data_IF_810372774613
#
_entry.id   IF_810372774613
#
_cell.length_a   1.000
_cell.length_b   1.000
_cell.length_c   1.000
_cell.angle_alpha   90.00
_cell.angle_beta   90.00
_cell.angle_gamma   90.00
#
_symmetry.space_group_name_H-M   'P 1'
#
loop_
_entity.id
_entity.type
_entity.pdbx_description
1 polymer ?
#
# COMPACT_ATOMS: atom_id res chain seq x y z
N UNK A 1 59.76 34.53 11.86
CA UNK A 1 59.56 32.98 13.32
C UNK A 1 58.53 32.78 13.03
N UNK A 2 57.82 32.08 12.53
CA UNK A 2 56.61 31.13 12.60
C UNK A 2 56.15 30.81 13.19
N UNK A 3 55.11 31.25 14.25
CA UNK A 3 54.78 29.94 15.34
C UNK A 3 54.06 28.69 14.78
N UNK A 4 54.17 27.92 15.10
CA UNK A 4 53.32 26.44 14.75
C UNK A 4 52.84 25.98 15.82
N UNK A 5 51.30 26.25 16.03
CA UNK A 5 50.39 25.90 16.96
C UNK A 5 50.08 24.20 16.51
N UNK A 6 49.88 23.72 17.44
CA UNK A 6 49.72 21.70 17.39
C UNK A 6 48.38 21.96 16.98
N UNK A 7 47.66 21.70 15.86
CA UNK A 7 46.45 21.09 15.39
C UNK A 7 46.76 19.77 16.16
N UNK A 8 45.47 19.94 17.09
CA UNK A 8 44.69 18.62 17.47
C UNK A 8 44.54 17.96 16.42
N UNK A 9 44.59 16.86 15.92
CA UNK A 9 44.11 15.62 14.93
C UNK A 9 42.84 15.12 15.71
N UNK A 10 41.92 15.86 15.87
CA UNK A 10 40.73 14.88 16.28
C UNK A 10 40.51 13.20 15.44
N UNK A 11 40.70 12.43 15.68
CA UNK A 11 40.43 11.04 14.98
C UNK A 11 39.51 11.13 14.56
N UNK A 12 38.88 11.56 12.93
CA UNK A 12 37.99 10.87 12.13
C UNK A 12 37.17 9.76 12.52
N UNK A 13 37.56 8.83 13.12
CA UNK A 13 37.46 7.90 13.27
C UNK A 13 35.90 7.80 14.30
N UNK A 14 36.25 8.82 15.57
CA UNK A 14 35.41 8.78 16.87
C UNK A 14 34.02 9.01 16.24
N UNK A 15 33.82 10.11 15.38
CA UNK A 15 33.20 10.84 14.96
C UNK A 15 32.04 10.44 14.19
N UNK A 16 32.76 9.43 13.19
CA UNK A 16 31.79 7.79 13.12
C UNK A 16 31.29 7.06 13.18
N UNK A 17 32.15 6.58 14.65
CA UNK A 17 31.30 6.00 15.89
C UNK A 17 30.52 6.44 16.55
N UNK A 18 30.49 7.76 16.77
CA UNK A 18 29.15 8.89 17.09
C UNK A 18 27.97 8.82 16.27
N UNK A 19 28.85 9.32 15.40
CA UNK A 19 27.64 9.16 14.23
C UNK A 19 26.59 7.96 13.79
N UNK A 20 27.21 7.10 14.05
CA UNK A 20 26.80 5.51 14.47
C UNK A 20 25.37 5.24 15.19
N UNK A 21 26.64 5.44 16.77
CA UNK A 21 25.87 5.23 17.88
C UNK A 21 24.36 6.30 18.07
N UNK A 22 24.37 7.53 17.15
CA UNK A 22 23.55 8.48 17.26
C UNK A 22 22.38 8.07 16.35
N UNK A 23 22.74 7.27 14.65
CA UNK A 23 21.81 6.50 14.13
C UNK A 23 21.25 5.48 14.63
N UNK A 24 21.71 4.64 15.54
CA UNK A 24 21.08 4.11 16.19
C UNK A 24 19.76 4.38 17.14
N UNK A 25 19.52 5.72 17.75
CA UNK A 25 18.34 5.58 18.37
C UNK A 25 17.17 6.27 17.30
N UNK A 26 16.84 5.20 16.39
CA UNK A 26 15.85 5.02 15.43
C UNK A 26 14.89 4.76 16.12
N UNK A 27 13.81 4.89 16.86
CA UNK A 27 12.78 4.84 17.74
C UNK A 27 11.24 4.07 16.87
N UNK A 28 11.97 3.26 15.83
CA UNK A 28 10.71 2.46 14.91
C UNK A 28 11.19 1.06 14.73
N UNK A 29 10.88 0.17 14.77
CA UNK A 29 10.95 -1.46 14.73
C UNK A 29 11.26 -1.16 12.77
N UNK A 30 12.73 -2.03 13.36
CA UNK A 30 13.24 -2.00 11.46
C UNK A 30 12.27 -2.44 11.20
N UNK A 31 11.92 -2.24 9.53
CA UNK A 31 11.22 -2.72 8.52
C UNK A 31 12.09 -4.04 8.01
N UNK A 32 11.15 -5.14 8.56
CA UNK A 32 11.89 -6.27 7.75
C UNK A 32 11.45 -6.79 6.68
N UNK A 33 11.78 -7.98 5.65
CA UNK A 33 11.77 -8.31 4.73
C UNK A 33 10.34 -9.05 4.54
N UNK A 34 9.84 -9.41 5.29
CA UNK A 34 8.18 -9.84 5.69
C UNK A 34 6.96 -8.52 5.29
N UNK A 35 7.49 -7.18 6.07
CA UNK A 35 6.88 -6.01 5.99
C UNK A 35 7.50 -5.20 3.78
N UNK A 36 8.35 -5.57 3.78
CA UNK A 36 8.85 -4.82 2.32
C UNK A 36 7.67 -6.05 1.70
N UNK A 37 7.77 -7.14 1.73
CA UNK A 37 7.00 -8.40 0.83
C UNK A 37 5.38 -8.05 1.10
N UNK A 38 4.91 -7.67 1.62
CA UNK A 38 3.67 -7.38 2.27
C UNK A 38 3.25 -5.97 1.50
N UNK A 39 4.05 -5.03 2.00
CA UNK A 39 4.24 -3.84 1.11
C UNK A 39 4.31 -3.91 -0.61
N UNK A 40 5.19 -4.57 -1.12
CA UNK A 40 4.62 -5.02 -2.35
C UNK A 40 3.65 -5.42 -3.34
N UNK A 41 3.12 -6.20 -2.55
CA UNK A 41 1.88 -7.25 -3.15
C UNK A 41 1.02 -5.97 -2.58
N UNK A 42 1.07 -5.36 -1.49
CA UNK A 42 -0.31 -4.27 -1.78
C UNK A 42 -0.59 -3.36 -2.95
N UNK A 43 0.92 -2.38 -2.51
CA UNK A 43 1.03 -1.52 -4.08
C UNK A 43 0.37 -2.39 -5.12
N UNK A 44 0.99 -3.79 -5.36
CA UNK A 44 0.47 -3.92 -7.12
C UNK A 44 -1.25 -4.65 -6.69
N UNK A 45 -1.76 -4.00 -5.60
CA UNK A 45 -3.11 -4.59 -5.43
C UNK A 45 -4.21 -3.62 -5.66
N UNK A 46 -3.25 -2.23 -5.34
CA UNK A 46 -3.87 -0.67 -5.19
C UNK A 46 -4.54 -0.42 -6.07
N UNK A 47 -4.29 -0.79 -8.15
CA UNK A 47 -5.01 -0.67 -8.77
C UNK A 47 -6.58 -1.33 -9.08
N UNK A 48 -6.23 -2.70 -8.51
CA UNK A 48 -7.50 -3.73 -8.44
C UNK A 48 -8.58 -3.12 -6.95
N UNK A 49 -7.98 -2.77 -6.17
CA UNK A 49 -8.97 -2.31 -5.16
C UNK A 49 -9.27 -0.78 -5.46
N UNK A 50 -8.92 0.03 -6.40
CA UNK A 50 -9.80 1.11 -6.52
C UNK A 50 -10.79 0.94 -7.33
N UNK A 51 -10.33 -0.28 -8.30
CA UNK A 51 -11.79 -0.42 -9.41
C UNK A 51 -12.68 -0.99 -8.79
N UNK A 52 -12.38 -1.47 -7.39
CA UNK A 52 -13.32 -2.73 -7.22
C UNK A 52 -14.61 -0.95 -5.98
N UNK A 53 -13.85 -0.11 -5.61
CA UNK A 53 -14.26 1.29 -4.98
C UNK A 53 -14.91 2.04 -6.03
N UNK A 54 -14.78 1.71 -7.05
CA UNK A 54 -15.61 2.90 -7.97
C UNK A 54 -16.71 1.90 -8.49
N UNK A 55 -16.29 0.91 -8.99
CA UNK A 55 -17.68 -0.10 -9.33
C UNK A 55 -18.65 0.21 -8.20
N UNK A 56 -18.04 -0.03 -6.64
CA UNK A 56 -19.38 0.11 -5.92
C UNK A 56 -19.83 1.61 -5.59
N UNK A 57 -18.76 2.23 -5.78
CA UNK A 57 -19.20 3.60 -5.91
C UNK A 57 -20.45 4.24 -6.80
N UNK A 58 -20.25 3.70 -8.01
CA UNK A 58 -20.90 3.77 -9.37
C UNK A 58 -22.62 2.94 -8.65
N UNK A 59 -22.39 1.72 -8.24
CA UNK A 59 -23.73 1.08 -7.88
C UNK A 59 -24.24 2.05 -7.18
N UNK A 60 -23.90 2.51 -5.72
CA UNK A 60 -24.40 3.40 -5.07
C UNK A 60 -25.04 4.79 -5.83
N UNK A 61 -24.70 5.43 -7.09
CA UNK A 61 -25.36 6.76 -7.73
C UNK A 61 -26.23 6.09 -8.63
N UNK A 62 -26.01 4.65 -8.81
CA UNK A 62 -27.11 4.78 -9.78
C UNK A 62 -28.37 4.12 -9.17
N UNK A 63 -28.53 3.09 -7.40
CA UNK A 63 -29.39 3.58 -6.62
C UNK A 63 -30.12 4.47 -5.99
N UNK A 64 -29.35 5.64 -5.99
CA UNK A 64 -29.82 7.28 -5.28
C UNK A 64 -30.18 7.59 -7.16
N UNK A 65 -30.06 7.59 -7.97
CA UNK A 65 -30.54 7.64 -9.67
C UNK A 65 -32.24 6.85 -9.81
N UNK A 66 -32.41 6.10 -8.80
CA UNK A 66 -33.95 5.67 -8.84
C UNK A 66 -33.59 4.55 -10.03
N UNK A 67 -32.66 4.26 -10.74
CA UNK A 67 -32.39 3.06 -11.63
C UNK A 67 -32.26 1.89 -11.13
N UNK A 68 -32.14 1.10 -9.50
CA UNK A 68 -31.69 -0.05 -9.51
C UNK A 68 -32.25 -0.96 -8.23
N UNK A 69 -33.72 -0.03 -8.11
CA UNK A 69 -34.05 -0.71 -6.81
C UNK A 69 -35.10 -2.39 -7.29
N UNK A 70 -35.56 -2.25 -8.83
CA UNK A 70 -35.75 -3.28 -9.59
C UNK A 70 -34.78 -4.52 -9.99
N UNK A 71 -33.81 -4.12 -10.47
CA UNK A 71 -32.38 -5.01 -10.45
C UNK A 71 -31.65 -5.70 -9.17
N UNK A 72 -31.78 -5.07 -8.46
CA UNK A 72 -31.55 -6.12 -7.20
C UNK A 72 -32.16 -6.76 -6.78
N UNK A 73 -33.44 -6.39 -6.85
CA UNK A 73 -34.25 -7.46 -6.35
C UNK A 73 -34.42 -8.96 -7.42
N UNK A 74 -34.17 -8.69 -8.27
CA UNK A 74 -33.82 -10.03 -9.22
C UNK A 74 -32.72 -10.23 -9.14
N UNK A 75 -31.55 -9.88 -8.97
CA UNK A 75 -30.45 -10.30 -8.71
C UNK A 75 -30.14 -10.93 -7.42
N UNK A 76 -30.31 -10.42 -6.58
CA UNK A 76 -30.69 -11.00 -5.20
C UNK A 76 -31.29 -12.03 -4.76
N UNK A 77 -32.39 -12.41 -5.65
CA UNK A 77 -33.27 -13.80 -6.01
C UNK A 77 -32.25 -15.02 -6.38
N UNK A 78 -31.57 -14.63 -6.89
CA UNK A 78 -30.81 -15.97 -7.72
C UNK A 78 -29.21 -16.41 -6.72
N UNK A 79 -28.48 -15.37 -6.12
CA UNK A 79 -27.21 -15.20 -5.56
C UNK A 79 -27.54 -15.66 -4.21
N UNK A 80 -28.27 -15.34 -3.27
CA UNK A 80 -29.16 -15.07 -1.87
C UNK A 80 -29.13 -16.73 -1.32
N UNK A 81 -29.01 -17.97 -2.07
CA UNK A 81 -29.91 -18.95 -1.98
C UNK A 81 -28.92 -19.62 -1.38
N UNK A 82 -27.42 -19.56 -1.07
CA UNK A 82 -26.77 -20.00 0.27
C UNK A 82 -25.90 -19.25 0.57
N UNK A 83 -25.66 -18.08 1.66
CA UNK A 83 -24.43 -17.57 2.51
C UNK A 83 -23.51 -18.40 3.51
N UNK A 84 -24.08 -19.48 3.96
CA UNK A 84 -23.49 -21.05 4.50
C UNK A 84 -24.12 -21.59 4.10
N UNK A 85 -23.21 -23.18 3.44
CA UNK A 85 -23.34 -24.57 2.53
C UNK A 85 -24.20 -25.50 3.50
N UNK A 86 -25.33 -24.73 5.12
CA UNK A 86 -25.91 -25.37 5.97
C UNK A 86 -27.16 -25.04 5.81
N UNK A 87 -27.48 -23.95 4.99
CA UNK A 87 -28.95 -23.40 5.43
C UNK A 87 -29.86 -24.51 4.20
N UNK A 88 -30.84 -25.47 5.22
CA UNK A 88 -32.16 -26.49 4.14
C UNK A 88 -33.08 -25.36 3.91
N UNK A 89 -33.05 -23.88 4.27
CA UNK A 89 -34.20 -23.22 3.54
C UNK A 89 -33.45 -21.45 3.82
N UNK A 90 -33.34 -20.75 2.72
CA UNK A 90 -32.48 -20.09 2.44
C UNK A 90 -33.59 -18.50 2.56
N UNK A 91 -32.85 -17.52 3.73
CA UNK A 91 -34.33 -16.34 3.55
C UNK A 91 -33.02 -15.21 2.60
N UNK A 92 -34.08 -15.25 1.70
CA UNK A 92 -33.32 -14.78 0.58
C UNK A 92 -32.98 -13.31 1.00
N UNK A 93 -34.42 -12.52 1.71
CA UNK A 93 -34.25 -11.35 1.97
C UNK A 93 -33.03 -10.93 2.96
N UNK A 94 -32.93 -11.98 4.19
CA UNK A 94 -32.03 -11.75 5.04
C UNK A 94 -30.49 -12.12 4.67
N UNK A 95 -30.39 -13.06 3.56
CA UNK A 95 -29.34 -13.17 3.21
C UNK A 95 -28.23 -11.87 2.05
N UNK A 96 -30.00 -11.46 1.24
CA UNK A 96 -29.42 -10.07 0.64
C UNK A 96 -28.75 -9.00 1.36
N UNK A 97 -29.28 -8.88 2.65
CA UNK A 97 -29.06 -8.02 3.86
C UNK A 97 -27.80 -7.82 3.96
N UNK A 98 -27.33 -9.32 4.02
CA UNK A 98 -26.30 -9.80 5.10
C UNK A 98 -24.60 -9.51 3.98
N UNK A 99 -25.67 -9.77 2.47
CA UNK A 99 -24.36 -9.67 1.28
C UNK A 99 -23.91 -8.47 0.92
N UNK A 100 -25.16 -7.36 1.22
CA UNK A 100 -25.06 -6.05 1.17
C UNK A 100 -24.29 -5.24 1.91
N UNK A 101 -24.59 -5.32 3.84
CA UNK A 101 -23.70 -5.06 4.69
C UNK A 101 -21.95 -5.55 4.20
N UNK A 102 -22.21 -6.40 4.07
CA UNK A 102 -21.03 -6.89 3.80
C UNK A 102 -19.91 -6.67 2.90
N UNK A 103 -20.42 -6.30 1.46
CA UNK A 103 -20.28 -5.17 0.57
C UNK A 103 -19.91 -3.87 0.73
N UNK A 104 -20.61 -3.21 1.83
CA UNK A 104 -20.28 -1.99 2.43
C UNK A 104 -18.80 -1.95 3.11
N UNK A 105 -18.88 -3.08 4.14
CA UNK A 105 -17.87 -3.45 4.83
C UNK A 105 -16.78 -3.26 4.05
N UNK A 106 -16.53 -4.05 3.24
CA UNK A 106 -15.51 -4.17 2.04
C UNK A 106 -15.05 -3.00 1.12
N UNK A 107 -15.84 -2.27 0.88
CA UNK A 107 -15.59 -0.91 0.44
C UNK A 107 -14.89 0.15 0.73
N UNK A 108 -15.70 0.25 2.84
CA UNK A 108 -14.84 1.04 3.71
C UNK A 108 -13.49 0.39 4.14
N UNK A 109 -13.29 -0.55 4.04
CA UNK A 109 -11.74 -1.20 4.12
C UNK A 109 -11.11 -1.29 3.05
N UNK A 110 -11.28 -0.94 2.11
CA UNK A 110 -10.03 -0.72 1.15
C UNK A 110 -10.22 0.67 0.66
N UNK A 111 -11.21 1.26 0.69
CA UNK A 111 -11.02 2.97 1.01
C UNK A 111 -10.00 3.73 1.84
N UNK A 112 -9.98 2.40 3.27
CA UNK A 112 -9.13 2.85 4.20
C UNK A 112 -7.53 2.36 4.22
N UNK A 113 -7.61 1.24 3.39
CA UNK A 113 -6.31 0.63 2.37
C UNK A 113 -5.65 1.64 1.67
N UNK A 114 -6.56 1.86 0.43
CA UNK A 114 -6.07 2.99 -0.28
C UNK A 114 -5.57 4.48 -0.29
N UNK A 115 -6.42 5.03 0.89
CA UNK A 115 -6.09 6.25 1.24
C UNK A 115 -4.54 6.40 2.21
N UNK A 116 -4.84 4.94 3.08
CA UNK A 116 -3.02 4.93 3.78
C UNK A 116 -2.27 4.98 2.86
N UNK A 117 -2.14 4.46 1.73
CA UNK A 117 -1.22 3.96 0.56
C UNK A 117 -1.19 5.54 -0.12
N UNK A 118 -1.94 6.05 -0.59
CA UNK A 118 -1.84 7.25 -1.12
C UNK A 118 -1.59 8.53 -0.17
N UNK A 119 -1.60 8.26 1.32
CA UNK A 119 -0.96 9.52 2.46
C UNK A 119 0.48 8.82 2.08
N UNK A 120 1.06 7.80 2.52
CA UNK A 120 2.33 7.34 2.41
C UNK A 120 3.31 7.68 1.04
N UNK A 121 2.14 7.91 0.12
CA UNK A 121 2.75 8.44 -1.19
C UNK A 121 3.16 10.02 -1.19
N UNK A 122 2.10 10.54 -0.80
CA UNK A 122 2.03 11.65 -1.08
C UNK A 122 2.92 12.56 0.15
N UNK A 123 3.29 11.98 1.49
CA UNK A 123 4.02 12.44 2.11
C UNK A 123 5.56 12.21 2.43
N UNK A 124 6.17 11.51 0.99
CA UNK A 124 7.82 11.72 1.00
C UNK A 124 8.30 13.07 0.54
N UNK A 125 9.66 13.52 1.32
CA UNK A 125 10.30 14.46 1.32
C UNK A 125 11.25 14.07 -0.34
N UNK A 126 11.04 13.51 -0.66
CA UNK A 126 11.81 13.32 -1.77
C UNK A 126 11.06 13.59 -2.97
N UNK A 127 11.59 14.89 -3.68
CA UNK A 127 10.28 14.84 -4.59
C UNK A 127 10.21 13.83 -5.87
N UNK A 128 11.93 13.11 -6.14
CA UNK A 128 11.78 12.42 -7.31
C UNK A 128 11.11 10.98 -6.74
N UNK A 129 11.36 10.72 -5.27
CA UNK A 129 10.77 9.14 -4.57
C UNK A 129 9.28 9.81 -4.96
N UNK A 130 8.75 10.51 -4.44
CA UNK A 130 7.07 10.73 -4.50
C UNK A 130 6.56 10.59 -5.61
N UNK A 131 7.32 11.09 -6.74
CA UNK A 131 6.95 10.59 -8.33
C UNK A 131 6.85 9.83 -8.88
N UNK A 132 8.38 9.03 -8.39
CA UNK A 132 8.29 7.54 -8.84
C UNK A 132 7.30 6.42 -8.19
N UNK A 133 7.03 7.33 -7.02
CA UNK A 133 5.84 6.46 -6.20
C UNK A 133 4.62 6.55 -6.63
N UNK A 134 4.06 7.88 -7.24
CA UNK A 134 3.12 8.00 -8.23
C UNK A 134 2.65 7.40 -9.38
N UNK A 135 4.09 7.21 -10.36
CA UNK A 135 3.78 6.35 -11.41
C UNK A 135 4.15 5.54 -11.33
N UNK A 136 4.49 4.50 -11.11
CA UNK A 136 4.41 3.08 -10.43
C UNK A 136 3.06 2.65 -9.75
N UNK A 137 2.87 3.60 -8.84
CA UNK A 137 1.80 2.30 -7.92
C UNK A 137 0.51 3.20 -7.93
N UNK A 138 0.44 4.25 -8.27
CA UNK A 138 -0.60 5.02 -7.95
C UNK A 138 -1.43 4.82 -9.59
N UNK A 139 -0.84 5.37 -10.98
CA UNK A 139 -0.92 5.90 -12.19
C UNK A 139 -0.74 4.37 -13.04
N UNK A 140 -0.10 3.23 -12.08
CA UNK A 140 -0.06 2.06 -13.01
C UNK A 140 1.06 2.36 -14.21
N UNK A 141 1.53 2.69 -14.10
CA UNK A 141 2.84 3.33 -15.40
C UNK A 141 3.92 1.88 -15.24
N UNK A 142 4.04 0.92 -16.15
CA UNK A 142 4.87 0.28 -16.37
C UNK A 142 6.38 0.88 -16.02
N UNK A 143 7.24 -0.17 -15.53
CA UNK A 143 8.57 0.20 -14.63
C UNK A 143 9.27 1.01 -15.88
N UNK A 144 9.17 0.52 -17.35
CA UNK A 144 10.22 1.09 -18.15
C UNK A 144 9.79 2.31 -18.61
N UNK A 145 8.75 2.71 -18.59
CA UNK A 145 7.65 3.72 -18.94
C UNK A 145 8.20 5.33 -18.44
N UNK A 146 8.22 4.84 -16.57
CA UNK A 146 8.33 5.36 -15.63
C UNK A 146 9.98 6.10 -15.60
N UNK A 147 10.21 5.23 -15.86
CA UNK A 147 12.17 5.17 -16.23
C UNK A 147 12.67 6.31 -17.03
N UNK A 148 12.11 5.76 -18.11
CA UNK A 148 12.21 6.83 -19.30
C UNK A 148 11.17 8.58 -19.38
N UNK A 149 10.46 8.48 -18.41
CA UNK A 149 9.82 9.60 -18.03
C UNK A 149 10.38 10.69 -17.03
N UNK A 150 11.53 9.88 -16.04
CA UNK A 150 12.48 10.39 -15.37
C UNK A 150 13.71 10.68 -16.06
N UNK A 151 14.30 10.12 -17.08
CA UNK A 151 15.34 10.25 -17.67
C UNK A 151 15.04 11.28 -18.79
N UNK A 152 13.89 11.87 -19.12
CA UNK A 152 13.55 12.82 -19.89
C UNK A 152 13.67 14.40 -19.08
N UNK A 153 13.11 13.79 -17.73
CA UNK A 153 13.25 15.41 -16.86
C UNK A 153 11.64 16.67 -17.41
N UNK A 154 10.30 15.62 -18.00
CA UNK A 154 9.04 16.59 -18.19
C UNK A 154 8.67 17.63 -17.25
N UNK A 155 9.17 17.23 -16.04
CA UNK A 155 9.01 18.43 -15.24
C UNK A 155 9.94 19.26 -14.73
N UNK A 156 9.54 20.57 -14.46
CA UNK A 156 10.80 21.47 -14.69
C UNK A 156 11.14 21.79 -12.89
N UNK A 157 10.76 21.10 -12.39
CA UNK A 157 10.79 21.49 -10.46
C UNK A 157 11.77 20.00 -10.40
N UNK A 158 11.94 18.95 -11.01
CA UNK A 158 12.41 17.81 -10.60
C UNK A 158 13.49 17.63 -11.87
N UNK A 159 14.56 17.35 -11.57
CA UNK A 159 15.69 17.28 -12.40
C UNK A 159 15.84 15.35 -13.22
N UNK A 160 16.33 15.64 -14.15
CA UNK A 160 16.41 14.22 -14.87
C UNK A 160 17.67 13.55 -13.94
N UNK A 161 17.07 12.20 -13.81
CA UNK A 161 18.11 11.24 -13.18
C UNK A 161 18.32 9.74 -14.12
N UNK A 162 19.96 9.25 -13.64
CA UNK A 162 19.40 8.04 -14.21
C UNK A 162 18.93 6.84 -14.01
N UNK A 163 18.93 5.69 -15.23
CA UNK A 163 18.39 4.72 -14.62
C UNK A 163 18.80 3.55 -13.36
N UNK A 164 20.22 4.03 -13.09
CA UNK A 164 21.13 3.85 -12.09
C UNK A 164 20.25 4.33 -10.52
N UNK A 165 19.86 5.61 -10.59
CA UNK A 165 19.35 6.41 -9.53
C UNK A 165 17.76 6.25 -9.20
N UNK A 166 17.65 6.10 -10.66
CA UNK A 166 15.71 5.65 -10.63
C UNK A 166 15.66 4.57 -9.46
N UNK A 167 16.30 3.65 -10.24
CA UNK A 167 16.46 1.75 -9.68
C UNK A 167 16.53 2.35 -7.55
N UNK A 168 17.78 2.84 -7.60
CA UNK A 168 17.97 2.68 -6.34
C UNK A 168 16.95 3.44 -5.31
N UNK A 169 16.91 4.98 -5.82
CA UNK A 169 15.60 5.43 -5.33
C UNK A 169 14.02 4.79 -5.23
N UNK A 170 13.93 3.98 -6.16
CA UNK A 170 12.41 3.01 -6.34
C UNK A 170 12.52 2.12 -5.19
N UNK A 171 13.79 1.48 -4.57
CA UNK A 171 14.48 0.56 -3.50
C UNK A 171 13.87 1.08 -2.36
N UNK A 172 14.69 2.95 -2.16
CA UNK A 172 14.46 3.44 -0.64
C UNK A 172 12.21 3.94 -1.00
N UNK A 173 12.05 4.04 -1.90
CA UNK A 173 10.53 4.31 -2.25
C UNK A 173 9.45 2.86 -1.43
N UNK A 174 9.84 1.85 -1.47
CA UNK A 174 9.03 0.75 -1.24
C UNK A 174 9.63 0.61 -0.02
N UNK A 175 10.50 1.09 0.88
CA UNK A 175 10.97 0.85 1.94
C UNK A 175 10.59 2.19 3.17
N UNK A 176 10.38 3.25 2.18
CA UNK A 176 9.57 4.51 3.33
C UNK A 176 8.14 4.16 3.26
N UNK A 177 7.22 3.44 2.36
CA UNK A 177 5.65 2.98 2.40
C UNK A 177 5.78 2.33 3.01
N UNK A 178 6.42 0.98 3.30
CA UNK A 178 6.65 0.23 4.46
C UNK A 178 6.70 0.40 5.61
N UNK A 179 7.77 1.80 5.98
CA UNK A 179 7.86 1.86 7.35
C UNK A 179 6.07 2.85 7.70
N UNK A 180 5.67 3.59 6.93
CA UNK A 180 4.70 4.65 7.03
C UNK A 180 3.52 3.84 7.53
N UNK A 181 3.44 2.47 6.40
CA UNK A 181 2.17 1.03 6.37
C UNK A 181 2.41 0.62 8.00
N UNK A 182 3.74 0.57 8.16
CA UNK A 182 3.96 -0.56 9.56
C UNK A 182 3.64 0.25 10.54
N UNK A 183 3.75 1.96 10.93
CA UNK A 183 3.56 2.54 11.96
C UNK A 183 2.30 3.00 12.07
N UNK A 184 1.61 2.82 10.65
CA UNK A 184 -0.27 3.46 10.79
C UNK A 184 -0.93 2.31 11.07
N UNK A 185 -0.53 0.20 11.27
CA UNK A 185 -0.54 -0.81 11.33
C UNK A 185 -1.30 -1.21 10.22
N UNK A 186 -1.39 -0.31 9.15
CA UNK A 186 -1.88 -0.67 7.59
C UNK A 186 -1.22 -2.56 7.37
N UNK A 187 -0.26 -2.89 7.56
CA UNK A 187 0.49 -3.81 7.51
C UNK A 187 0.14 -5.35 8.34
N UNK A 188 -0.61 -4.65 9.17
CA UNK A 188 -1.38 -5.71 10.39
C UNK A 188 -2.48 -6.63 9.42
N UNK A 189 -3.05 -5.73 8.38
CA UNK A 189 -4.10 -6.32 7.44
C UNK A 189 -3.72 -7.16 6.48
N UNK A 190 -2.02 -7.47 6.67
CA UNK A 190 -1.68 -8.56 5.08
C UNK A 190 -1.11 -9.03 6.03
N UNK A 191 -1.88 -10.37 5.58
CA UNK A 191 -1.36 -11.84 6.05
C UNK A 191 -0.89 -12.25 5.25
N UNK A 192 0.72 -13.70 5.78
CA UNK A 192 1.29 -14.26 4.82
C UNK A 192 0.96 -15.64 5.48
N UNK A 193 -0.41 -16.39 4.69
CA UNK A 193 -0.38 -17.96 4.91
C UNK A 193 0.68 -18.78 4.18
N UNK A 194 1.61 -19.55 5.14
CA UNK A 194 2.59 -20.33 4.55
C UNK A 194 2.17 -22.05 4.43
N UNK A 195 0.51 -22.20 4.95
CA UNK A 195 -0.29 -23.61 4.97
C UNK A 195 0.87 -24.67 5.08
N UNK A 196 0.61 -25.06 6.37
CA UNK A 196 1.11 -26.04 7.09
C UNK A 196 3.09 -26.54 6.34
N UNK A 197 3.17 -25.65 5.80
CA UNK A 197 4.95 -25.60 5.79
C UNK A 197 5.00 -26.28 3.84
N UNK A 198 3.50 -26.52 3.85
CA UNK A 198 4.21 -27.17 1.72
C UNK A 198 4.36 -25.59 0.55
N UNK A 199 4.46 -24.23 1.08
CA UNK A 199 4.75 -23.43 0.29
C UNK A 199 5.61 -22.29 1.01
N UNK A 200 7.15 -22.42 0.69
CA UNK A 200 7.67 -21.70 0.80
C UNK A 200 7.67 -20.20 0.88
N UNK A 201 6.99 -20.18 -0.41
CA UNK A 201 6.71 -18.67 -0.99
C UNK A 201 5.35 -18.09 -0.01
N UNK A 202 4.31 -19.18 0.32
CA UNK A 202 2.89 -18.94 0.80
C UNK A 202 2.07 -17.74 0.00
N UNK A 203 0.84 -17.72 0.84
CA UNK A 203 -0.27 -17.03 -0.17
C UNK A 203 -0.22 -15.69 0.67
N UNK A 204 -0.65 -14.64 -0.25
CA UNK A 204 -0.78 -13.42 0.81
C UNK A 204 -1.84 -12.88 0.53
N UNK A 205 -2.45 -12.13 1.60
CA UNK A 205 -3.72 -11.93 1.52
C UNK A 205 -4.28 -10.46 2.42
N UNK A 206 -5.74 -10.52 2.25
CA UNK A 206 -5.96 -9.22 3.13
C UNK A 206 -6.88 -9.91 3.98
N UNK A 207 -6.57 -9.43 5.86
CA UNK A 207 -7.67 -10.11 6.33
C UNK A 207 -8.00 -8.78 7.36
N UNK A 208 -9.37 -8.87 6.72
CA UNK A 208 -10.25 -7.92 7.73
C UNK A 208 -10.19 -8.23 9.20
N UNK A 209 -10.36 -7.18 10.08
CA UNK A 209 -10.41 -7.14 11.13
C UNK A 209 -11.84 -7.41 12.00
N UNK A 210 -11.31 -8.74 12.61
CA UNK A 210 -12.68 -9.33 12.86
C UNK A 210 -13.84 -8.35 13.50
N UNK A 211 -14.60 -8.12 13.46
CA UNK A 211 -15.89 -6.97 13.97
C UNK A 211 -16.65 -7.72 15.08
N UNK A 212 -15.93 -7.08 16.33
CA UNK A 212 -16.55 -8.05 17.40
C UNK A 212 -17.68 -7.26 18.30
#
# INVERSE_FOLDING_TARGET
>A
MVNEQPVIIRNKEEDATDTRKIIQVNFFDDVDAVDIRKTKWLLNKYTDLIDVIKNYEYSLQQLENGMAAYDLLSAEGSVAKRVSGQELTADVTANAVLLKDQRHVNYKFYQFLTNNIKFAINNMRDKHEALIAKLLFLDGVKYLKAQQYLEKGYRKDIPPISATTFADKRRRVIVNIANSLKTNRTLDFVTIDYGRGRNQEGEIGLRMPEVN
#
